data_IF_969908646105
#
_entry.id   IF_969908646105
#
_cell.length_a   1.000
_cell.length_b   1.000
_cell.length_c   1.000
_cell.angle_alpha   90.00
_cell.angle_beta   90.00
_cell.angle_gamma   90.00
#
_symmetry.space_group_name_H-M   'P 1'
#
loop_
_entity.id
_entity.type
_entity.pdbx_description
1 polymer ?
#
# COMPACT_ATOMS: atom_id res chain seq x y z
N UNK A 1 -25.86 -38.59 -25.21
CA UNK A 1 -26.41 -37.61 -24.88
C UNK A 1 -26.23 -37.01 -24.00
N UNK A 2 -25.28 -37.46 -22.54
CA UNK A 2 -25.00 -36.93 -21.46
C UNK A 2 -24.16 -35.97 -21.37
N UNK A 3 -23.26 -35.90 -22.61
CA UNK A 3 -22.03 -34.67 -23.05
C UNK A 3 -22.60 -33.35 -23.39
N UNK A 4 -23.83 -33.75 -24.24
CA UNK A 4 -24.72 -32.11 -24.11
C UNK A 4 -25.20 -31.44 -23.27
N UNK A 5 -25.56 -32.57 -22.18
CA UNK A 5 -26.57 -31.70 -21.03
C UNK A 5 -25.31 -31.20 -20.46
N UNK A 6 -24.57 -31.47 -20.24
CA UNK A 6 -23.26 -30.59 -18.99
C UNK A 6 -22.94 -29.48 -19.90
N UNK A 7 -22.61 -30.04 -21.19
CA UNK A 7 -22.27 -28.63 -21.77
C UNK A 7 -23.31 -27.43 -21.89
N UNK A 8 -24.48 -27.40 -21.95
CA UNK A 8 -25.77 -26.35 -22.09
C UNK A 8 -26.08 -25.83 -20.82
N UNK A 9 -25.52 -26.61 -19.37
CA UNK A 9 -25.51 -26.42 -18.18
C UNK A 9 -24.22 -24.88 -17.94
N UNK A 10 -23.38 -25.25 -18.39
CA UNK A 10 -21.92 -24.61 -18.20
C UNK A 10 -21.99 -23.39 -19.22
N UNK A 11 -22.62 -23.58 -20.65
CA UNK A 11 -22.78 -22.81 -21.23
C UNK A 11 -23.68 -21.68 -20.80
N UNK A 12 -24.97 -22.25 -20.25
CA UNK A 12 -26.08 -21.36 -19.54
C UNK A 12 -25.29 -20.85 -17.98
N UNK A 13 -24.52 -21.28 -17.27
CA UNK A 13 -23.94 -20.40 -15.86
C UNK A 13 -22.99 -19.17 -16.65
N UNK A 14 -22.46 -19.33 -17.93
CA UNK A 14 -21.39 -18.65 -18.58
C UNK A 14 -22.31 -17.19 -18.67
N UNK A 15 -23.14 -17.69 -18.97
CA UNK A 15 -24.32 -16.06 -19.98
C UNK A 15 -25.04 -15.44 -18.74
N UNK A 16 -24.81 -15.47 -17.80
CA UNK A 16 -25.07 -14.56 -16.33
C UNK A 16 -24.87 -13.38 -15.71
N UNK A 17 -23.26 -13.26 -15.87
CA UNK A 17 -22.34 -12.23 -14.85
C UNK A 17 -22.94 -10.49 -15.58
N UNK A 18 -23.91 -10.21 -15.45
CA UNK A 18 -24.19 -8.74 -16.12
C UNK A 18 -22.96 -7.96 -15.19
N UNK A 19 -21.65 -7.62 -15.55
CA UNK A 19 -20.90 -6.39 -15.83
C UNK A 19 -21.57 -5.51 -15.64
N UNK A 20 -22.10 -4.41 -14.81
CA UNK A 20 -22.93 -2.92 -14.85
C UNK A 20 -21.71 -2.12 -15.06
N UNK A 21 -21.65 -1.78 -16.14
CA UNK A 21 -20.65 -0.34 -16.60
C UNK A 21 -21.16 1.01 -16.89
N UNK A 22 -20.77 1.80 -15.65
CA UNK A 22 -21.51 3.25 -15.90
C UNK A 22 -20.55 4.38 -15.91
N UNK A 23 -20.86 5.06 -16.79
CA UNK A 23 -20.25 5.83 -16.50
C UNK A 23 -20.41 7.27 -15.97
N UNK A 24 -19.79 7.83 -14.90
CA UNK A 24 -19.98 8.93 -14.08
C UNK A 24 -19.89 10.29 -14.26
N UNK A 25 -20.36 11.10 -13.75
CA UNK A 25 -20.34 12.58 -14.18
C UNK A 25 -20.68 13.15 -13.41
N UNK A 26 -20.68 12.96 -12.13
CA UNK A 26 -20.96 13.81 -10.72
C UNK A 26 -21.32 13.11 -9.57
N UNK A 27 -21.17 13.96 -8.89
CA UNK A 27 -21.58 12.66 -7.11
C UNK A 27 -23.00 12.25 -6.91
N UNK A 28 -24.11 12.84 -7.60
CA UNK A 28 -25.10 11.94 -7.41
C UNK A 28 -25.28 10.74 -7.91
N UNK A 29 -24.98 10.69 -9.35
CA UNK A 29 -24.51 9.64 -10.28
C UNK A 29 -23.58 8.46 -9.23
N UNK A 30 -22.15 9.04 -8.81
CA UNK A 30 -21.64 8.01 -8.24
C UNK A 30 -22.18 7.16 -6.84
N UNK A 31 -22.91 7.79 -5.80
CA UNK A 31 -23.40 7.43 -5.18
C UNK A 31 -24.85 6.59 -5.14
N UNK A 32 -25.55 6.87 -6.41
CA UNK A 32 -26.68 6.24 -6.86
C UNK A 32 -26.17 4.73 -7.45
N UNK A 33 -24.75 4.68 -8.19
CA UNK A 33 -24.57 3.43 -8.53
C UNK A 33 -24.10 2.55 -7.62
N UNK A 34 -23.18 3.55 -6.32
CA UNK A 34 -22.73 2.60 -5.49
C UNK A 34 -23.76 1.93 -4.42
N UNK A 35 -24.34 3.33 -4.09
CA UNK A 35 -25.64 2.91 -2.83
C UNK A 35 -26.98 2.17 -3.01
N UNK A 36 -27.20 1.74 -4.57
CA UNK A 36 -28.18 1.17 -5.31
C UNK A 36 -28.33 -0.04 -6.07
N UNK A 37 -26.96 -0.51 -6.38
CA UNK A 37 -26.89 -1.48 -6.84
C UNK A 37 -27.15 -3.11 -6.80
N UNK A 38 -28.02 -3.30 -7.58
CA UNK A 38 -28.75 -4.88 -7.39
C UNK A 38 -27.23 -5.73 -7.81
N UNK A 39 -26.12 -5.29 -8.45
CA UNK A 39 -25.49 -6.04 -8.94
C UNK A 39 -23.82 -6.36 -7.99
N UNK A 40 -23.42 -7.32 -8.24
CA UNK A 40 -22.54 -8.07 -7.74
C UNK A 40 -21.33 -7.83 -8.18
N UNK A 41 -21.14 -7.18 -9.46
CA UNK A 41 -20.34 -6.86 -9.56
C UNK A 41 -20.39 -5.13 -10.37
N UNK A 42 -19.69 -3.97 -9.91
CA UNK A 42 -19.82 -2.81 -10.71
C UNK A 42 -18.74 -2.12 -11.29
N UNK A 43 -19.14 -1.99 -12.20
CA UNK A 43 -17.98 -1.10 -13.12
C UNK A 43 -18.45 0.43 -13.06
N UNK A 44 -17.04 1.09 -12.53
CA UNK A 44 -17.23 2.64 -12.92
C UNK A 44 -16.55 3.51 -13.53
N UNK A 45 -16.72 3.77 -14.61
CA UNK A 45 -15.75 4.73 -15.69
C UNK A 45 -15.74 6.38 -14.86
N UNK A 46 -14.93 7.30 -15.10
CA UNK A 46 -14.81 8.28 -14.93
C UNK A 46 -13.59 9.18 -15.67
N UNK A 47 -14.15 10.24 -16.13
CA UNK A 47 -13.96 11.28 -17.21
C UNK A 47 -14.08 12.34 -17.01
N UNK A 48 -13.48 12.49 -15.80
CA UNK A 48 -13.70 13.93 -15.44
C UNK A 48 -13.32 14.21 -13.74
N UNK A 49 -13.41 15.45 -12.79
CA UNK A 49 -13.33 15.00 -11.56
C UNK A 49 -14.73 15.14 -10.56
N UNK A 50 -14.16 14.53 -9.97
CA UNK A 50 -15.46 14.52 -8.81
C UNK A 50 -15.49 14.52 -7.43
N UNK A 51 -16.31 15.58 -6.73
CA UNK A 51 -15.82 15.29 -5.49
C UNK A 51 -16.99 14.32 -4.54
N UNK A 52 -16.84 13.40 -3.87
CA UNK A 52 -17.85 13.01 -3.10
C UNK A 52 -17.67 13.44 -1.43
N UNK A 53 -18.72 14.33 -1.27
CA UNK A 53 -18.91 14.79 0.12
C UNK A 53 -19.83 14.23 1.22
N UNK A 54 -20.03 13.36 0.25
CA UNK A 54 -21.26 11.86 1.88
C UNK A 54 -20.00 10.81 1.91
N UNK A 55 -20.42 10.60 2.84
CA UNK A 55 -20.08 8.86 3.11
C UNK A 55 -20.86 7.97 2.83
N UNK A 56 -20.27 6.99 1.58
CA UNK A 56 -20.55 5.89 1.18
C UNK A 56 -20.45 4.60 1.83
N UNK A 57 -21.83 3.70 1.92
CA UNK A 57 -22.24 2.34 1.80
C UNK A 57 -22.18 1.70 1.00
N UNK A 58 -21.48 0.90 0.98
CA UNK A 58 -21.73 -0.44 -0.02
C UNK A 58 -22.78 -1.42 0.10
N UNK A 59 -23.48 -1.83 -0.75
CA UNK A 59 -24.29 -2.89 -0.63
C UNK A 59 -23.77 -4.15 -0.21
N UNK A 60 -24.07 -4.72 0.29
CA UNK A 60 -23.64 -6.14 0.84
C UNK A 60 -23.78 -6.73 -0.05
N UNK A 61 -24.64 -7.12 -1.21
CA UNK A 61 -24.61 -7.84 -2.56
C UNK A 61 -23.46 -7.59 -3.33
N UNK A 62 -22.68 -6.44 -3.45
CA UNK A 62 -21.44 -5.82 -3.97
C UNK A 62 -20.45 -7.01 -3.77
N UNK A 63 -20.14 -8.05 -4.55
CA UNK A 63 -18.59 -8.67 -4.19
C UNK A 63 -17.37 -7.61 -5.25
N UNK A 64 -17.33 -7.23 -6.09
CA UNK A 64 -16.92 -6.54 -6.84
C UNK A 64 -16.69 -5.33 -7.46
N UNK A 65 -15.81 -3.97 -6.96
CA UNK A 65 -15.70 -2.58 -7.62
C UNK A 65 -14.95 -2.65 -8.40
N UNK A 66 -14.79 -1.73 -9.60
CA UNK A 66 -14.00 -1.33 -10.70
C UNK A 66 -14.38 0.40 -10.72
N UNK A 67 -12.90 1.12 -10.40
CA UNK A 67 -13.20 2.16 -10.57
C UNK A 67 -12.01 2.85 -11.50
N UNK A 68 -12.48 3.21 -12.33
CA UNK A 68 -11.65 2.95 -14.00
C UNK A 68 -11.71 4.52 -14.60
N UNK A 69 -10.77 5.24 -14.68
CA UNK A 69 -10.60 6.67 -14.84
C UNK A 69 -9.94 6.25 -16.39
N UNK A 70 -10.36 7.08 -17.12
CA UNK A 70 -9.25 7.45 -18.70
C UNK A 70 -7.76 7.22 -18.33
N UNK A 71 -7.74 8.30 -17.96
CA UNK A 71 -6.26 8.99 -17.39
C UNK A 71 -6.61 9.25 -15.96
N UNK A 72 -4.84 8.69 -15.15
CA UNK A 72 -4.91 9.66 -13.85
C UNK A 72 -4.46 11.17 -14.04
N UNK A 73 -4.35 12.01 -15.05
CA UNK A 73 -4.35 13.57 -14.89
C UNK A 73 -5.89 14.14 -15.57
N UNK A 74 -6.48 13.02 -15.73
CA UNK A 74 -7.90 13.71 -15.97
C UNK A 74 -8.90 13.11 -15.71
N UNK A 75 -8.69 11.80 -15.05
CA UNK A 75 -9.86 11.89 -14.15
C UNK A 75 -9.81 11.62 -12.69
N UNK A 76 -10.28 12.18 -11.75
CA UNK A 76 -9.97 12.50 -10.30
C UNK A 76 -11.08 12.04 -9.60
N UNK A 77 -11.14 11.64 -8.45
CA UNK A 77 -11.96 11.51 -7.12
C UNK A 77 -11.47 12.29 -6.03
N UNK A 78 -12.26 12.85 -5.66
CA UNK A 78 -11.76 13.10 -4.08
C UNK A 78 -13.21 12.96 -3.12
N UNK A 79 -12.65 12.08 -2.01
CA UNK A 79 -13.69 11.73 -0.92
C UNK A 79 -13.45 12.47 0.47
N UNK A 80 -14.35 12.84 0.82
CA UNK A 80 -14.25 14.06 2.03
C UNK A 80 -14.74 12.92 3.41
N UNK A 81 -14.64 12.16 3.16
CA UNK A 81 -14.53 10.58 4.09
C UNK A 81 -13.95 9.56 3.59
N UNK A 82 -13.36 8.67 3.96
CA UNK A 82 -12.62 7.47 4.26
C UNK A 82 -13.54 6.88 3.26
N UNK A 83 -13.34 6.10 2.42
CA UNK A 83 -14.04 5.53 1.63
C UNK A 83 -13.61 3.54 1.76
N UNK A 84 -14.49 3.25 2.47
CA UNK A 84 -14.48 2.28 3.33
C UNK A 84 -14.61 0.75 2.36
N UNK A 85 -13.61 0.03 2.20
CA UNK A 85 -14.20 -1.11 1.22
C UNK A 85 -14.38 -2.24 2.46
N UNK A 86 -15.94 -2.74 2.58
CA UNK A 86 -16.03 -3.72 3.59
C UNK A 86 -15.83 -5.34 3.63
N UNK A 87 -16.07 -6.15 4.25
CA UNK A 87 -15.91 -7.25 3.73
C UNK A 87 -16.71 -8.22 2.80
N UNK A 88 -17.85 -7.82 2.14
CA UNK A 88 -18.55 -8.28 1.52
C UNK A 88 -17.93 -8.31 0.22
N UNK A 89 -17.11 -6.85 -0.14
CA UNK A 89 -16.45 -6.99 -1.12
C UNK A 89 -15.07 -7.43 -1.10
N UNK A 90 -14.87 -8.22 -2.46
CA UNK A 90 -13.83 -9.08 -2.40
C UNK A 90 -12.71 -8.88 -3.35
N UNK A 91 -12.87 -8.14 -4.15
CA UNK A 91 -12.28 -7.82 -5.59
C UNK A 91 -12.51 -6.61 -5.88
N UNK A 92 -11.53 -5.40 -5.74
CA UNK A 92 -11.35 -4.01 -5.60
C UNK A 92 -10.20 -3.66 -6.86
N UNK A 93 -10.91 -3.01 -7.88
CA UNK A 93 -9.24 -2.53 -8.76
C UNK A 93 -9.45 -0.60 -9.22
N UNK A 94 -8.91 0.24 -8.54
CA UNK A 94 -8.45 1.36 -8.77
C UNK A 94 -7.69 1.38 -10.21
N UNK A 95 -8.45 1.94 -11.27
CA UNK A 95 -7.24 2.29 -12.14
C UNK A 95 -6.97 3.65 -12.94
N UNK A 96 -5.89 4.18 -13.69
CA UNK A 96 -5.50 5.72 -14.26
C UNK A 96 -6.77 6.45 -13.93
N UNK A 97 -6.44 6.73 -12.43
CA UNK A 97 -6.69 7.81 -12.05
C UNK A 97 -6.37 8.14 -10.43
N UNK A 98 -6.72 9.50 -10.56
CA UNK A 98 -5.79 10.42 -9.26
C UNK A 98 -7.44 10.14 -8.15
N UNK A 99 -6.91 10.44 -6.85
CA UNK A 99 -7.90 9.75 -5.68
C UNK A 99 -6.62 10.67 -4.68
N UNK A 100 -7.90 11.75 -4.17
CA UNK A 100 -7.95 12.27 -3.03
C UNK A 100 -8.62 11.93 -1.87
N UNK A 101 -7.59 11.56 -0.99
CA UNK A 101 -8.75 10.80 0.49
C UNK A 101 -8.43 9.42 1.09
N UNK A 102 -9.19 9.30 1.68
CA UNK A 102 -8.37 8.04 2.85
C UNK A 102 -8.99 6.55 2.12
N UNK A 103 -8.26 5.51 1.97
CA UNK A 103 -8.70 4.80 1.30
C UNK A 103 -8.83 3.14 2.81
N UNK A 104 -9.69 2.95 3.15
CA UNK A 104 -9.64 1.80 3.94
C UNK A 104 -10.48 0.06 3.35
N UNK A 105 -9.00 -0.57 3.75
CA UNK A 105 -9.73 -2.01 3.04
C UNK A 105 -9.81 -3.03 4.28
N UNK A 106 -11.17 -3.55 4.48
CA UNK A 106 -11.37 -5.13 5.67
C UNK A 106 -11.59 -6.30 4.69
N UNK A 107 -10.75 -6.88 5.32
CA UNK A 107 -10.77 -8.36 4.66
C UNK A 107 -10.73 -8.80 2.82
N UNK A 108 -10.94 -7.92 2.20
CA UNK A 108 -11.02 -7.88 0.74
C UNK A 108 -9.80 -8.85 0.20
N UNK A 109 -10.31 -9.82 -0.59
CA UNK A 109 -9.18 -10.96 -1.01
C UNK A 109 -8.28 -10.18 -2.18
N UNK A 110 -8.61 -9.29 -3.07
CA UNK A 110 -7.40 -9.05 -4.25
C UNK A 110 -7.93 -7.50 -3.91
N UNK A 111 -6.97 -6.76 -4.13
CA UNK A 111 -6.80 -5.46 -4.32
C UNK A 111 -5.86 -4.36 -5.28
N UNK A 112 -6.16 -3.80 -6.57
CA UNK A 112 -5.24 -4.00 -7.13
C UNK A 112 -5.10 -2.38 -7.67
N UNK A 113 -4.47 -1.28 -7.58
CA UNK A 113 -4.02 0.27 -7.40
C UNK A 113 -3.16 0.29 -8.98
N UNK A 114 -3.58 0.39 -9.95
CA UNK A 114 -2.54 0.36 -11.00
C UNK A 114 -2.97 1.78 -11.85
N UNK A 115 -1.85 2.52 -12.05
CA UNK A 115 -1.19 3.44 -12.61
C UNK A 115 -2.28 4.80 -11.93
N UNK A 116 -2.06 4.50 -10.35
CA UNK A 116 -2.95 6.03 -10.21
C UNK A 116 -2.34 6.87 -9.58
N UNK A 117 -2.51 7.91 -9.25
CA UNK A 117 -1.73 8.93 -8.29
C UNK A 117 -2.78 9.13 -7.10
N UNK A 118 -2.25 8.91 -5.54
CA UNK A 118 -3.39 9.00 -4.44
C UNK A 118 -2.03 10.33 -3.26
N UNK A 119 -3.09 10.86 -3.37
CA UNK A 119 -3.33 12.02 -2.05
C UNK A 119 -3.94 11.41 -1.15
N UNK A 120 -3.45 10.84 -0.08
CA UNK A 120 -4.18 9.99 1.04
C UNK A 120 -3.55 9.18 1.66
N UNK A 121 -4.41 8.32 2.44
CA UNK A 121 -3.67 7.39 3.25
C UNK A 121 -4.41 6.30 3.06
N UNK A 122 -3.81 4.79 2.98
CA UNK A 122 -4.30 3.49 3.16
C UNK A 122 -4.24 3.20 4.35
N UNK A 123 -5.11 2.01 4.83
CA UNK A 123 -5.16 1.41 5.66
C UNK A 123 -6.17 0.19 5.76
N UNK A 124 -5.17 -0.97 5.61
CA UNK A 124 -6.17 -2.36 5.69
C UNK A 124 -5.99 -3.21 6.86
N UNK A 125 -7.08 -3.82 6.53
CA UNK A 125 -6.89 -5.33 7.96
C UNK A 125 -7.19 -6.42 7.61
N UNK A 126 -6.56 -6.86 7.75
CA UNK A 126 -6.79 -8.66 7.05
C UNK A 126 -6.82 -9.52 8.50
N UNK A 127 -7.48 -9.27 9.40
CA UNK A 127 -7.42 -10.48 10.47
C UNK A 127 -8.49 -11.41 10.29
N UNK A 128 -9.36 -11.18 9.52
CA UNK A 128 -10.58 -12.36 9.21
C UNK A 128 -10.96 -13.46 8.43
N UNK A 129 -9.44 -12.91 7.54
CA UNK A 129 -9.90 -13.26 6.09
C UNK A 129 -8.14 -13.77 5.10
N UNK A 130 -8.33 -14.76 3.64
CA UNK A 130 -7.07 -14.87 3.58
C UNK A 130 -7.25 -13.19 2.24
N UNK A 131 -5.86 -13.07 2.61
CA UNK A 131 -5.61 -12.42 1.14
C UNK A 131 -4.89 -12.49 0.29
N UNK A 132 -5.56 -12.61 -0.88
CA UNK A 132 -4.58 -13.20 -1.85
C UNK A 132 -3.66 -12.39 -2.42
N UNK A 133 -4.01 -10.79 -2.99
CA UNK A 133 -3.08 -10.20 -2.81
C UNK A 133 -3.47 -8.36 -2.85
N UNK A 134 -2.63 -8.27 -2.61
CA UNK A 134 -2.54 -6.58 -2.41
C UNK A 134 -1.26 -5.97 -3.65
N UNK A 135 -2.00 -5.16 -4.38
CA UNK A 135 -0.94 -5.07 -6.05
C UNK A 135 -1.05 -3.28 -5.80
N UNK A 136 0.00 -2.75 -6.28
CA UNK A 136 0.63 -1.41 -6.67
C UNK A 136 1.25 -1.87 -7.33
N UNK A 137 1.21 -1.18 -8.54
CA UNK A 137 1.88 -1.03 -9.74
C UNK A 137 1.59 0.55 -10.31
N UNK A 138 2.68 0.96 -10.77
CA UNK A 138 2.64 2.49 -11.04
C UNK A 138 2.08 3.87 -10.30
N UNK A 139 2.03 3.21 -9.10
CA UNK A 139 1.46 4.17 -7.99
C UNK A 139 2.81 5.23 -7.65
N UNK A 140 1.60 6.42 -7.58
CA UNK A 140 2.40 7.76 -7.23
C UNK A 140 1.63 8.05 -5.82
N UNK A 141 2.60 8.07 -4.69
CA UNK A 141 1.69 7.89 -3.50
C UNK A 141 2.09 9.26 -2.95
N UNK A 142 1.24 10.23 -2.16
CA UNK A 142 1.83 11.24 -1.79
C UNK A 142 0.27 11.54 0.04
N UNK A 143 1.07 12.09 0.92
CA UNK A 143 0.19 12.35 1.86
C UNK A 143 -0.41 13.08 1.81
N UNK A 144 -1.68 13.53 2.55
CA UNK A 144 -2.35 14.81 2.73
C UNK A 144 -1.57 15.88 3.58
N UNK A 145 -1.67 17.08 3.10
CA UNK A 145 -0.91 17.89 4.17
C UNK A 145 -1.94 18.27 5.11
N UNK A 146 -1.52 18.87 6.21
CA UNK A 146 -2.21 18.69 7.21
C UNK A 146 -2.60 17.95 8.17
N UNK A 147 -3.07 16.54 7.75
CA UNK A 147 -3.31 15.74 8.63
C UNK A 147 -2.30 14.56 9.01
N UNK A 148 -2.30 14.32 10.49
CA UNK A 148 -0.77 13.40 10.49
C UNK A 148 -1.59 12.21 11.14
N UNK A 149 -0.43 10.74 10.72
CA UNK A 149 -1.07 10.01 10.89
C UNK A 149 0.14 9.21 11.33
N UNK A 150 0.34 8.50 12.03
CA UNK A 150 1.26 7.26 12.60
C UNK A 150 1.91 6.69 11.18
N UNK A 151 1.36 6.00 10.77
CA UNK A 151 1.53 5.80 9.18
C UNK A 151 0.82 6.16 8.14
N UNK A 152 1.11 6.30 6.79
CA UNK A 152 0.59 6.94 5.76
C UNK A 152 0.01 5.66 4.99
N UNK A 153 0.78 4.84 4.99
CA UNK A 153 0.22 3.54 4.46
C UNK A 153 0.47 2.54 5.48
N UNK A 154 -0.41 1.69 6.22
CA UNK A 154 -0.84 0.78 6.53
C UNK A 154 -1.13 -0.53 6.08
N UNK A 155 0.02 -1.67 5.82
CA UNK A 155 -0.54 -3.09 4.68
C UNK A 155 -0.26 -4.29 6.05
N UNK A 156 -1.56 -4.77 5.70
CA UNK A 156 -1.36 -5.96 6.49
C UNK A 156 -2.05 -7.39 5.23
N UNK A 157 -1.14 -8.08 4.41
CA UNK A 157 -1.77 -8.76 3.13
C UNK A 157 -0.35 -9.71 2.52
N UNK A 158 -0.60 -9.96 1.49
CA UNK A 158 -0.06 -10.53 0.26
C UNK A 158 0.46 -9.28 -0.27
N UNK A 159 1.55 -8.65 -0.72
CA UNK A 159 1.86 -6.97 -1.03
C UNK A 159 3.14 -7.63 -2.26
N UNK A 160 2.49 -7.05 -3.37
CA UNK A 160 3.42 -6.53 -4.40
C UNK A 160 3.36 -5.20 -4.85
N UNK A 161 4.48 -4.77 -4.45
CA UNK A 161 4.75 -3.22 -4.76
C UNK A 161 5.76 -2.89 -6.26
N UNK A 162 4.98 -2.16 -7.39
CA UNK A 162 6.04 -2.68 -8.70
C UNK A 162 5.94 -0.98 -9.23
N UNK A 163 6.86 -0.58 -9.92
CA UNK A 163 7.19 0.41 -10.60
C UNK A 163 7.04 1.69 -9.79
N UNK A 164 6.84 2.07 -8.76
CA UNK A 164 6.05 2.90 -8.11
C UNK A 164 6.98 3.72 -6.96
N UNK A 165 6.07 4.92 -7.04
CA UNK A 165 6.72 6.02 -6.54
C UNK A 165 5.87 6.53 -4.89
N UNK A 166 7.12 7.12 -4.24
CA UNK A 166 6.09 7.24 -2.69
C UNK A 166 7.12 7.93 -2.25
N UNK A 167 6.28 9.62 -1.58
CA UNK A 167 6.80 10.18 -0.89
C UNK A 167 5.76 10.80 0.53
N UNK A 168 7.11 10.76 1.42
CA UNK A 168 6.99 11.14 2.83
C UNK A 168 6.75 12.66 3.18
N UNK A 169 6.29 12.97 4.25
CA UNK A 169 6.00 14.11 4.52
C UNK A 169 6.05 13.95 6.14
N UNK A 170 5.36 15.55 6.73
CA UNK A 170 5.65 15.40 8.07
C UNK A 170 3.97 15.12 8.60
N UNK A 171 3.35 14.92 7.34
CA UNK A 171 1.85 14.33 7.65
C UNK A 171 2.40 12.47 8.34
N UNK A 172 3.46 11.93 7.62
CA UNK A 172 3.39 10.53 8.06
C UNK A 172 4.79 10.52 9.31
N UNK A 173 4.37 10.38 10.63
CA UNK A 173 4.82 10.87 11.29
C UNK A 173 6.11 9.72 11.80
N UNK A 174 5.90 8.58 11.73
CA UNK A 174 6.65 7.63 11.69
C UNK A 174 7.28 7.03 10.37
N UNK A 175 6.64 6.40 9.23
CA UNK A 175 6.95 5.80 7.97
C UNK A 175 5.94 5.99 7.13
N UNK A 176 6.45 5.64 5.89
CA UNK A 176 6.07 5.84 4.93
C UNK A 176 5.14 4.96 4.64
N UNK A 177 5.74 3.67 4.55
CA UNK A 177 4.58 2.33 4.82
C UNK A 177 4.94 1.79 5.98
N UNK A 178 4.16 0.94 6.86
CA UNK A 178 4.15 0.08 7.47
C UNK A 178 3.38 -1.00 7.40
N UNK A 179 4.56 -2.13 6.71
CA UNK A 179 3.32 -3.75 6.26
C UNK A 179 4.15 -4.44 7.80
N UNK A 180 2.91 -5.20 8.08
CA UNK A 180 2.74 -6.17 9.26
C UNK A 180 2.22 -7.55 8.25
N UNK A 181 3.09 -8.74 8.39
CA UNK A 181 2.88 -10.09 7.99
C UNK A 181 2.05 -10.57 8.55
N UNK A 182 1.83 -10.69 9.83
CA UNK A 182 0.74 -11.10 11.10
C UNK A 182 1.79 -13.21 10.61
N UNK A 183 3.33 -13.04 10.83
CA UNK A 183 4.06 -14.47 10.48
C UNK A 183 3.58 -15.20 9.29
N UNK A 184 2.70 -15.15 8.51
CA UNK A 184 1.74 -15.51 7.14
C UNK A 184 2.32 -14.82 5.45
N UNK A 185 2.37 -13.38 5.92
CA UNK A 185 2.35 -13.20 4.51
C UNK A 185 3.52 -12.55 4.09
N UNK A 186 3.58 -12.30 3.46
CA UNK A 186 4.61 -12.09 2.20
C UNK A 186 4.50 -10.44 1.59
N UNK A 187 6.17 -9.48 1.66
CA UNK A 187 6.04 -8.22 0.72
C UNK A 187 7.03 -8.55 -0.35
N UNK A 188 6.79 -8.30 -1.71
CA UNK A 188 7.75 -7.86 -2.75
C UNK A 188 7.54 -6.50 -3.29
N UNK A 189 8.45 -5.64 -3.38
CA UNK A 189 9.26 -4.32 -3.76
C UNK A 189 9.73 -4.61 -5.10
N UNK A 190 9.51 -4.05 -6.54
CA UNK A 190 10.22 -3.99 -7.15
C UNK A 190 10.39 -2.22 -8.32
N UNK A 191 11.79 -2.23 -8.45
CA UNK A 191 12.00 -0.85 -9.29
C UNK A 191 11.10 0.60 -8.64
N UNK A 192 11.11 0.39 -7.30
CA UNK A 192 10.52 1.50 -6.54
C UNK A 192 11.16 2.59 -5.73
N UNK A 193 10.98 3.90 -5.79
CA UNK A 193 11.22 4.82 -4.98
C UNK A 193 10.63 5.20 -4.09
N UNK A 194 11.60 5.30 -2.91
CA UNK A 194 11.06 5.98 -1.35
C UNK A 194 11.64 7.22 -1.27
N UNK A 195 11.22 8.89 -0.98
CA UNK A 195 11.59 9.71 -0.55
C UNK A 195 11.07 10.00 0.99
N UNK A 196 11.57 10.07 2.08
CA UNK A 196 11.50 10.56 3.50
C UNK A 196 11.26 11.56 3.58
N UNK A 197 11.96 12.79 2.52
CA UNK A 197 11.39 14.45 2.44
C UNK A 197 12.72 14.88 3.83
N UNK A 198 13.14 14.26 4.60
CA UNK A 198 14.07 13.91 5.75
C UNK A 198 12.70 14.14 6.82
N UNK A 199 11.56 13.65 6.58
CA UNK A 199 10.32 14.27 7.71
C UNK A 199 10.12 12.93 8.40
N UNK A 200 10.65 11.55 7.93
CA UNK A 200 10.06 10.29 8.37
C UNK A 200 11.28 9.34 7.27
N UNK A 201 10.70 8.17 8.15
CA UNK A 201 12.12 7.04 7.42
C UNK A 201 11.10 5.87 6.50
N UNK A 202 11.54 5.63 5.87
CA UNK A 202 10.84 4.57 4.30
C UNK A 202 9.87 3.35 4.76
N UNK A 203 10.66 2.15 4.89
CA UNK A 203 9.26 1.29 5.29
C UNK A 203 9.60 0.75 6.81
N UNK A 204 8.65 -0.35 7.34
CA UNK A 204 8.69 -0.81 8.37
C UNK A 204 7.78 -2.04 7.93
N UNK A 205 8.99 -3.39 8.44
CA UNK A 205 8.22 -4.79 7.79
C UNK A 205 8.25 -5.56 8.93
N UNK A 206 7.39 -6.12 9.50
CA UNK A 206 6.97 -6.35 10.79
C UNK A 206 6.77 -8.14 10.15
N UNK A 207 7.36 -9.21 10.98
CA UNK A 207 6.24 -10.30 11.73
C UNK A 207 6.10 -10.49 9.86
N UNK A 208 6.96 -10.76 9.21
CA UNK A 208 6.72 -11.12 7.58
C UNK A 208 7.39 -12.65 7.64
N UNK A 209 6.37 -13.67 6.65
CA UNK A 209 7.18 -14.95 6.50
C UNK A 209 8.57 -14.56 5.40
N UNK A 210 8.49 -13.24 3.73
CA UNK A 210 9.43 -12.89 3.22
C UNK A 210 9.03 -11.76 3.16
N UNK A 211 10.27 -11.18 3.06
CA UNK A 211 10.28 -9.94 2.55
C UNK A 211 11.39 -9.77 1.57
N UNK A 212 11.23 -9.49 0.27
CA UNK A 212 11.96 -9.30 -1.05
C UNK A 212 11.47 -7.85 -1.92
N UNK A 213 12.92 -6.67 -1.55
CA UNK A 213 13.07 -5.55 -2.84
C UNK A 213 14.38 -5.43 -3.33
N UNK A 214 14.20 -5.28 -4.93
CA UNK A 214 14.90 -5.20 -5.73
C UNK A 214 14.80 -3.70 -6.23
N UNK A 215 16.21 -2.99 -7.03
CA UNK A 215 16.29 -2.51 -7.85
C UNK A 215 15.22 -1.28 -7.39
N UNK A 216 15.57 -0.92 -6.09
CA UNK A 216 14.49 0.63 -5.52
C UNK A 216 15.94 1.31 -5.08
N UNK A 217 15.16 2.18 -5.14
CA UNK A 217 15.85 3.78 -4.35
C UNK A 217 15.04 4.25 -3.25
N UNK A 218 16.20 4.24 -2.02
CA UNK A 218 15.76 5.15 -0.65
C UNK A 218 16.15 6.52 -0.68
N UNK A 219 15.64 7.54 -0.37
CA UNK A 219 15.85 8.72 -0.25
C UNK A 219 15.49 10.01 0.43
N UNK A 220 16.47 10.49 1.20
CA UNK A 220 16.55 11.52 1.93
C UNK A 220 15.19 11.15 3.38
N UNK A 221 15.59 9.50 3.82
CA UNK A 221 15.12 8.40 4.96
C UNK A 221 15.30 9.26 6.63
N UNK A 222 14.78 9.58 7.23
CA UNK A 222 15.10 10.14 8.45
C UNK A 222 14.52 9.39 9.68
N UNK A 223 14.86 8.90 11.00
CA UNK A 223 14.70 8.69 12.10
C UNK A 223 15.29 9.44 13.25
N UNK A 224 13.94 10.40 13.80
CA UNK A 224 13.94 11.06 14.50
C UNK A 224 14.44 10.93 15.85
N UNK A 225 14.20 11.73 17.35
CA UNK A 225 14.33 10.81 18.23
C UNK A 225 12.94 11.43 18.96
N UNK A 226 12.11 9.89 19.33
CA UNK A 226 10.76 10.26 20.13
C UNK A 226 9.82 9.94 18.21
N UNK A 227 10.25 9.88 17.09
CA UNK A 227 9.10 9.43 15.88
C UNK A 227 9.21 7.62 16.31
N UNK A 228 8.02 6.85 16.04
CA UNK A 228 8.01 5.62 16.56
C UNK A 228 8.36 5.26 18.04
N UNK A 229 7.44 5.31 18.92
CA UNK A 229 7.47 4.79 19.84
C UNK A 229 8.95 4.48 20.70
N UNK A 230 9.49 5.10 20.47
CA UNK A 230 11.13 5.27 21.26
C UNK A 230 11.91 4.53 21.12
N UNK A 231 12.99 4.64 20.84
CA UNK A 231 14.91 4.02 20.47
C UNK A 231 14.26 2.79 19.34
N UNK A 232 15.04 2.88 18.73
CA UNK A 232 15.59 2.00 17.93
C UNK A 232 14.82 1.58 16.58
N UNK A 233 15.39 2.98 15.91
CA UNK A 233 15.03 2.76 14.33
C UNK A 233 16.30 3.64 13.26
N UNK A 234 15.55 2.76 11.70
CA UNK A 234 16.69 3.21 10.63
C UNK A 234 15.57 3.84 10.06
N UNK A 235 16.65 4.31 8.94
CA UNK A 235 16.06 5.81 8.27
C UNK A 235 15.62 5.04 6.83
N UNK A 236 15.86 3.91 6.36
CA UNK A 236 15.10 3.59 5.68
C UNK A 236 14.33 2.39 6.11
N UNK A 237 14.48 1.60 6.69
CA UNK A 237 14.34 0.05 7.29
C UNK A 237 14.23 -0.08 8.92
N UNK A 238 13.06 -0.29 9.28
CA UNK A 238 12.89 -1.12 10.55
C UNK A 238 12.55 -2.16 10.48
N UNK A 239 12.67 -3.59 10.27
CA UNK A 239 13.05 -4.84 10.42
C UNK A 239 12.78 -5.50 11.36
N UNK A 240 11.59 -5.97 11.63
CA UNK A 240 11.28 -6.92 13.24
C UNK A 240 10.93 -8.75 12.51
N UNK A 241 11.49 -9.41 13.38
CA UNK A 241 10.54 -10.82 13.29
C UNK A 241 10.35 -11.25 11.61
N UNK A 242 10.97 -11.14 10.72
CA UNK A 242 11.11 -11.37 9.87
C UNK A 242 11.74 -12.45 9.35
N UNK A 243 11.07 -13.66 8.99
CA UNK A 243 11.61 -14.86 8.97
C UNK A 243 13.01 -14.82 7.58
N UNK A 244 12.97 -14.47 6.54
CA UNK A 244 13.75 -14.05 5.41
C UNK A 244 13.58 -12.89 5.11
N UNK A 245 14.43 -11.71 4.75
CA UNK A 245 14.60 -10.72 4.14
C UNK A 245 15.47 -10.60 3.32
N UNK A 246 15.41 -10.31 2.28
CA UNK A 246 16.49 -10.15 0.98
C UNK A 246 16.30 -8.81 0.26
N UNK A 247 17.01 -7.79 0.73
CA UNK A 247 17.35 -6.59 -0.19
C UNK A 247 18.59 -6.54 -1.37
N UNK A 248 18.17 -6.61 -2.69
CA UNK A 248 19.33 -6.89 -3.89
C UNK A 248 18.81 -5.39 -4.66
N UNK A 249 20.26 -5.10 -5.32
CA UNK A 249 20.76 -4.09 -5.87
C UNK A 249 19.53 -2.65 -5.51
N UNK A 250 20.08 -2.15 -4.15
CA UNK A 250 19.36 -1.24 -3.75
C UNK A 250 20.45 0.06 -3.74
N UNK A 251 19.75 1.25 -3.56
CA UNK A 251 20.39 2.32 -3.15
C UNK A 251 19.78 3.54 -2.30
N UNK A 252 20.75 3.83 -1.35
CA UNK A 252 20.59 4.48 -0.21
C UNK A 252 21.27 6.01 -0.33
N UNK A 253 20.14 7.19 -0.74
CA UNK A 253 20.95 7.98 -1.04
C UNK A 253 20.30 9.40 0.05
N UNK A 254 21.21 9.69 1.22
CA UNK A 254 21.14 10.90 2.06
C UNK A 254 20.36 10.41 3.25
N UNK A 255 20.53 9.04 3.44
CA UNK A 255 19.69 8.46 4.91
C UNK A 255 20.15 8.32 5.92
N UNK A 256 19.91 8.50 7.32
CA UNK A 256 19.73 8.89 8.22
C UNK A 256 19.42 8.42 9.68
N UNK A 257 20.02 8.23 10.63
CA UNK A 257 18.92 7.74 12.08
C UNK A 257 19.49 8.16 13.08
N UNK A 258 18.95 9.10 13.92
CA UNK A 258 19.68 9.79 15.42
C UNK A 258 20.28 8.34 16.51
N UNK A 259 19.56 7.35 16.41
CA UNK A 259 19.87 6.21 17.60
C UNK A 259 19.84 5.13 17.02
N UNK A 260 20.00 5.50 15.94
CA UNK A 260 20.81 3.30 15.62
C UNK A 260 20.78 3.78 13.93
N UNK A 261 21.29 2.04 13.51
CA UNK A 261 21.72 1.99 12.21
C UNK A 261 20.99 2.70 11.03
N UNK A 262 21.86 3.71 10.59
CA UNK A 262 21.19 4.92 9.41
C UNK A 262 20.49 4.10 8.28
N UNK A 263 21.21 3.03 7.50
CA UNK A 263 20.11 2.26 6.62
C UNK A 263 18.77 1.56 7.38
N UNK A 264 19.06 0.57 8.47
CA UNK A 264 18.32 0.02 8.78
C UNK A 264 18.42 -0.28 10.65
N UNK A 265 17.66 -0.65 11.19
CA UNK A 265 17.66 -1.66 12.81
C UNK A 265 17.00 -2.99 12.23
N UNK A 266 17.84 -3.93 12.46
CA UNK A 266 16.81 -5.04 12.51
C UNK A 266 16.53 -5.58 13.95
N UNK A 267 15.74 -6.73 14.40
CA UNK A 267 15.20 -6.94 15.46
C UNK A 267 15.13 -8.22 15.54
N UNK A 268 14.83 -9.13 16.07
CA UNK A 268 14.16 -10.65 16.14
C UNK A 268 14.09 -11.44 17.44
N UNK A 269 12.90 -11.97 17.84
CA UNK A 269 12.53 -12.73 19.03
C UNK A 269 12.98 -14.47 18.32
N UNK A 270 12.77 -14.57 17.48
CA UNK A 270 12.99 -15.70 16.92
C UNK A 270 13.95 -15.82 16.06
N UNK A 271 14.21 -17.15 14.82
CA UNK A 271 15.46 -17.22 13.76
C UNK A 271 14.82 -16.39 12.90
N UNK A 272 15.91 -15.41 12.62
CA UNK A 272 15.13 -14.58 11.11
C UNK A 272 16.78 -14.42 10.78
N UNK A 273 16.93 -14.16 9.17
CA UNK A 273 17.97 -14.05 8.26
C UNK A 273 17.49 -12.83 7.03
N UNK A 274 18.74 -12.13 7.42
CA UNK A 274 18.46 -10.81 6.50
C UNK A 274 19.91 -10.85 5.26
N UNK A 275 19.72 -10.70 4.60
CA UNK A 275 20.55 -10.45 3.05
C UNK A 275 20.09 -9.19 2.79
N UNK A 276 21.28 -8.77 2.62
CA UNK A 276 21.64 -6.79 1.39
C UNK A 276 22.74 -6.90 0.53
N UNK A 277 22.70 -7.44 -1.07
CA UNK A 277 23.32 -7.80 -2.06
C UNK A 277 23.59 -6.45 -2.95
N UNK A 278 24.42 -6.15 -3.32
CA UNK A 278 24.57 -5.09 -4.45
C UNK A 278 24.41 -3.78 -3.44
N UNK A 279 24.45 -3.36 -2.60
CA UNK A 279 24.06 -1.57 -1.87
C UNK A 279 24.97 -0.84 -2.56
N UNK A 280 24.44 0.33 -2.88
CA UNK A 280 24.94 1.78 -2.86
C UNK A 280 24.52 2.84 -2.19
N UNK A 281 25.33 3.06 -1.46
CA UNK A 281 25.67 4.03 -0.35
C UNK A 281 25.88 6.08 -0.63
N UNK A 282 25.26 6.67 -0.68
CA UNK A 282 25.77 7.74 -0.87
C UNK A 282 25.06 8.92 0.17
N UNK A 283 26.28 9.70 1.26
CA UNK A 283 25.98 10.46 1.73
C UNK A 283 24.87 10.21 3.04
N UNK A 284 25.15 8.72 3.43
CA UNK A 284 24.71 8.20 4.52
C UNK A 284 24.84 8.04 5.93
N UNK A 285 24.65 8.21 6.84
CA UNK A 285 24.97 8.32 8.18
C UNK A 285 25.68 9.56 8.27
N UNK A 286 25.40 10.87 7.93
CA UNK A 286 26.32 11.85 7.70
C UNK A 286 26.29 12.77 8.49
N UNK A 287 25.33 12.43 9.74
CA UNK A 287 24.74 13.40 10.76
C UNK A 287 25.82 12.98 12.52
N UNK A 288 25.77 13.99 12.85
CA UNK A 288 26.51 13.64 14.24
C UNK A 288 25.50 13.02 15.39
N UNK A 289 25.96 12.59 16.46
CA UNK A 289 24.90 11.86 17.61
C UNK A 289 24.34 10.87 17.76
N UNK A 290 24.71 9.37 16.04
CA UNK A 290 24.24 8.29 16.19
C UNK A 290 24.55 7.36 17.17
N UNK A 291 24.25 7.10 18.37
CA UNK A 291 24.39 6.22 19.33
C UNK A 291 24.88 4.50 19.46
N UNK A 292 23.84 4.06 18.22
CA UNK A 292 24.18 2.77 17.88
C UNK A 292 24.37 2.62 16.28
N UNK A 293 24.58 1.17 15.65
CA UNK A 293 24.49 0.93 14.28
C UNK A 293 25.27 1.50 13.54
N UNK A 294 25.93 2.57 13.29
CA UNK A 294 26.66 3.22 12.69
C UNK A 294 26.25 3.06 11.01
N UNK A 295 27.14 3.59 10.50
CA UNK A 295 26.66 3.83 9.16
C UNK A 295 25.64 3.02 7.98
N UNK A 296 25.42 1.95 8.43
CA UNK A 296 24.30 0.81 7.84
C UNK A 296 23.37 0.56 8.83
N UNK A 297 23.70 -0.42 9.59
CA UNK A 297 22.66 -0.93 10.21
C UNK A 297 22.93 -1.40 12.13
N UNK A 298 21.90 -1.77 12.70
CA UNK A 298 22.09 -1.70 14.40
C UNK A 298 21.36 -3.45 14.14
N UNK A 299 22.17 -3.95 14.77
CA UNK A 299 21.46 -5.75 15.25
C UNK A 299 21.16 -5.62 16.78
N UNK A 300 19.55 -6.28 17.15
CA UNK A 300 19.44 -6.37 18.31
C UNK A 300 18.84 -7.89 18.08
N UNK A 301 19.50 -8.21 19.27
CA UNK A 301 19.31 -9.81 19.52
C UNK A 301 18.82 -10.66 20.74
#
# INVERSE_FOLDING_TARGET
MVNYIFIIIIISFILTVKTVTVTIKNEKDFIEQLSKSSNKEVTLTIDGGITVTKEITLPSIMNKLFLIGKTSSTSKVAFKYPFNFGDNLEEIELKNIEVNGTLHFHNNKKITLDNIILNGNIDTDMNNSINDYIKFNKLIYRPTENTTFSHCINIIGNVEITDSNFTGGSSCQNRIINFNGLNKYYINIKNSNFTGEYQCSCLSITQSKKAYIQYSNFENGFSGKGMDGGHNNGGAFYIYNVYIFQGENLTFNNVTSLESGSIANVASDSYSSVFFNNITQKNTGNMEGMKDGGLIMKLVL
#
